data_IF_352886532260
#
_entry.id   IF_352886532260
#
_cell.length_a   1.000
_cell.length_b   1.000
_cell.length_c   1.000
_cell.angle_alpha   90.00
_cell.angle_beta   90.00
_cell.angle_gamma   90.00
#
_symmetry.space_group_name_H-M   'P 1'
#
loop_
_entity.id
_entity.type
_entity.pdbx_description
1 polymer ?
#
# COMPACT_ATOMS: atom_id res chain seq x y z
N UNK A 1 25.86 -43.77 -48.21
CA UNK A 1 25.66 -43.70 -46.93
C UNK A 1 27.41 -43.43 -46.54
N UNK A 2 27.09 -41.75 -46.85
CA UNK A 2 28.35 -41.06 -46.30
C UNK A 2 28.25 -39.59 -45.76
N UNK A 3 28.16 -39.14 -44.52
CA UNK A 3 29.26 -37.98 -44.12
C UNK A 3 30.06 -38.42 -42.66
N UNK A 4 31.17 -38.77 -42.40
CA UNK A 4 31.77 -38.28 -41.66
C UNK A 4 32.21 -36.69 -41.41
N UNK A 5 31.93 -35.56 -40.44
CA UNK A 5 33.47 -35.03 -39.37
C UNK A 5 32.72 -34.08 -38.79
N UNK A 6 33.17 -33.91 -37.52
CA UNK A 6 33.38 -32.66 -36.70
C UNK A 6 34.14 -31.91 -36.68
N UNK A 7 34.14 -30.42 -36.37
CA UNK A 7 35.00 -29.81 -36.23
C UNK A 7 34.63 -28.77 -34.98
N UNK A 8 35.14 -28.96 -33.73
CA UNK A 8 35.14 -27.95 -32.58
C UNK A 8 36.26 -27.03 -33.14
N UNK A 9 35.55 -25.87 -32.44
CA UNK A 9 36.52 -24.46 -32.35
C UNK A 9 37.01 -24.18 -30.77
N UNK A 10 37.89 -24.23 -30.48
CA UNK A 10 38.32 -24.52 -28.89
C UNK A 10 39.34 -22.79 -29.28
N UNK A 11 38.66 -21.55 -28.88
CA UNK A 11 40.28 -20.75 -28.51
C UNK A 11 40.03 -20.15 -26.87
N UNK A 12 41.51 -20.34 -26.91
CA UNK A 12 42.44 -19.97 -26.17
C UNK A 12 43.54 -18.88 -26.18
N UNK A 13 44.12 -18.19 -24.91
CA UNK A 13 45.17 -17.42 -24.98
C UNK A 13 45.25 -16.03 -25.29
N UNK A 14 45.26 -15.40 -24.78
CA UNK A 14 46.56 -14.70 -23.97
C UNK A 14 46.30 -14.09 -22.82
N UNK A 15 47.14 -14.20 -21.50
CA UNK A 15 47.06 -13.09 -20.69
C UNK A 15 47.83 -11.87 -20.66
N UNK A 16 47.95 -10.74 -20.53
CA UNK A 16 49.49 -9.91 -20.59
C UNK A 16 49.20 -8.98 -19.08
N UNK A 17 49.76 -10.03 -18.07
CA UNK A 17 50.22 -8.95 -17.01
C UNK A 17 51.20 -7.69 -17.17
N UNK A 18 51.11 -6.74 -16.91
CA UNK A 18 51.46 -5.28 -16.47
C UNK A 18 51.68 -4.93 -15.08
N UNK A 19 52.67 -5.28 -14.30
CA UNK A 19 52.66 -5.15 -12.94
C UNK A 19 53.27 -3.56 -13.23
N UNK A 20 53.08 -3.17 -11.56
CA UNK A 20 53.68 -2.42 -10.86
C UNK A 20 53.34 -0.36 -10.88
N UNK A 21 53.27 0.04 -9.96
CA UNK A 21 52.98 1.50 -9.78
C UNK A 21 52.37 2.27 -8.70
N UNK A 22 53.00 2.18 -7.83
CA UNK A 22 52.94 2.26 -6.29
C UNK A 22 52.64 4.26 -6.07
N UNK A 23 51.67 4.92 -5.49
CA UNK A 23 51.24 6.02 -5.13
C UNK A 23 50.27 6.81 -4.34
N UNK A 24 50.64 6.31 -3.02
CA UNK A 24 50.47 7.31 -2.13
C UNK A 24 48.63 6.96 -1.35
N UNK A 25 48.76 6.66 0.04
CA UNK A 25 47.80 6.84 0.79
C UNK A 25 47.42 8.16 1.32
N UNK A 26 45.98 8.53 1.39
CA UNK A 26 45.38 9.50 2.21
C UNK A 26 44.52 9.14 2.69
N UNK A 27 44.13 9.55 4.07
CA UNK A 27 43.42 8.90 5.28
C UNK A 27 42.02 9.34 4.67
N UNK A 28 40.79 8.13 4.42
CA UNK A 28 39.47 7.95 5.02
C UNK A 28 39.12 8.18 6.16
N UNK A 29 38.60 10.33 5.88
CA UNK A 29 38.36 10.62 6.81
C UNK A 29 36.52 9.92 7.38
N UNK A 30 36.52 9.06 8.86
CA UNK A 30 35.48 8.82 8.79
C UNK A 30 34.66 9.67 9.49
N UNK A 31 33.71 10.00 8.92
CA UNK A 31 32.37 11.13 9.45
C UNK A 31 31.47 10.49 10.43
N UNK A 32 31.62 10.26 11.37
CA UNK A 32 30.60 9.40 12.06
C UNK A 32 29.34 10.98 12.10
N UNK A 33 28.49 11.12 11.22
CA UNK A 33 27.43 11.68 11.63
C UNK A 33 26.31 10.96 12.71
N UNK A 34 26.49 11.65 14.32
CA UNK A 34 25.53 11.16 14.87
C UNK A 34 24.28 12.40 14.69
N UNK A 35 23.04 11.44 13.95
CA UNK A 35 21.54 12.09 13.93
C UNK A 35 21.41 12.38 15.39
N UNK A 36 21.05 13.58 15.80
CA UNK A 36 20.78 14.18 16.68
C UNK A 36 19.02 13.93 16.36
N UNK A 37 18.42 12.84 17.25
CA UNK A 37 16.66 13.36 17.15
C UNK A 37 16.72 14.54 17.96
N UNK A 38 16.18 15.98 17.52
CA UNK A 38 15.17 16.76 18.46
C UNK A 38 14.33 17.22 17.22
N UNK A 39 13.66 18.12 17.00
CA UNK A 39 12.48 18.83 17.32
C UNK A 39 11.13 18.15 17.23
N UNK A 40 10.38 18.84 17.81
CA UNK A 40 8.69 18.34 18.37
C UNK A 40 7.97 19.35 17.66
N UNK A 41 7.40 18.67 16.34
CA UNK A 41 6.98 19.29 15.40
C UNK A 41 5.15 19.83 16.10
N UNK A 42 4.79 21.36 15.84
CA UNK A 42 3.42 22.06 16.41
C UNK A 42 2.50 21.92 15.69
N UNK A 43 1.58 21.91 15.98
CA UNK A 43 0.13 21.44 15.21
C UNK A 43 -0.02 22.71 14.26
N UNK A 44 1.11 23.58 14.20
CA UNK A 44 0.69 24.67 12.66
C UNK A 44 1.71 24.21 11.59
N UNK A 45 2.73 23.07 11.29
CA UNK A 45 3.30 22.72 10.44
C UNK A 45 2.27 21.67 9.73
N UNK A 46 1.18 21.09 10.42
CA UNK A 46 0.54 20.07 9.47
C UNK A 46 -0.47 20.63 8.47
N UNK A 47 -0.33 21.93 8.47
CA UNK A 47 -1.88 22.83 7.18
C UNK A 47 -0.98 22.93 6.18
N UNK A 48 0.15 22.89 5.68
CA UNK A 48 1.29 23.76 5.17
C UNK A 48 0.83 22.82 3.84
N UNK A 49 0.41 21.80 3.40
CA UNK A 49 0.20 21.11 2.09
C UNK A 49 -1.45 20.92 1.75
N UNK A 50 -1.95 22.22 1.10
CA UNK A 50 -3.05 22.15 0.28
C UNK A 50 -2.85 22.70 -0.80
N UNK A 51 -2.72 21.73 -2.09
CA UNK A 51 -2.33 22.01 -3.41
C UNK A 51 -3.75 21.07 -4.10
N UNK A 52 -4.02 22.52 -4.21
CA UNK A 52 -5.76 22.32 -5.23
C UNK A 52 -6.68 21.38 -5.19
N UNK A 53 -7.62 21.04 -4.65
CA UNK A 53 -8.68 20.19 -5.13
C UNK A 53 -9.80 21.26 -5.60
N UNK A 54 -10.00 21.30 -6.69
CA UNK A 54 -10.81 22.36 -7.99
C UNK A 54 -12.00 22.21 -6.26
N UNK A 55 -12.75 23.79 -6.54
CA UNK A 55 -13.29 24.49 -5.16
C UNK A 55 -14.57 24.89 -6.27
N UNK A 56 -15.55 23.43 -6.45
CA UNK A 56 -16.65 23.42 -6.90
C UNK A 56 -17.40 23.99 -6.02
N UNK A 57 -18.69 25.59 -5.63
CA UNK A 57 -19.08 25.83 -4.39
C UNK A 57 -20.67 25.67 -4.24
N UNK A 58 -21.36 24.72 -4.30
CA UNK A 58 -22.74 24.22 -4.00
C UNK A 58 -23.26 25.54 -2.89
N UNK A 59 -24.01 25.98 -3.02
CA UNK A 59 -25.23 26.92 -1.92
C UNK A 59 -25.21 25.79 -1.30
N UNK A 60 -25.41 26.72 0.13
CA UNK A 60 -25.91 25.86 1.58
C UNK A 60 -26.91 25.46 1.54
N UNK A 61 -27.93 24.55 1.82
CA UNK A 61 -29.13 23.72 1.17
C UNK A 61 -28.78 23.96 3.16
N UNK A 62 -29.08 24.43 4.24
CA UNK A 62 -29.60 25.08 5.44
C UNK A 62 -30.32 23.71 6.10
N UNK A 63 -29.87 22.49 6.69
CA UNK A 63 -30.60 21.61 7.24
C UNK A 63 -29.91 21.27 8.62
N UNK A 64 -30.31 21.66 9.55
CA UNK A 64 -29.16 21.58 11.13
C UNK A 64 -29.66 20.29 11.71
N UNK A 65 -29.33 19.57 10.92
CA UNK A 65 -29.02 18.03 12.22
C UNK A 65 -27.67 17.79 12.54
N UNK A 66 -27.40 17.86 13.65
CA UNK A 66 -26.63 17.82 14.76
C UNK A 66 -25.54 16.71 14.09
N UNK A 67 -24.37 17.17 13.10
CA UNK A 67 -23.49 16.22 12.87
C UNK A 67 -22.59 15.59 13.78
N UNK A 68 -23.01 14.37 14.38
CA UNK A 68 -21.95 13.84 14.81
C UNK A 68 -20.23 12.96 14.53
N UNK A 69 -19.81 14.27 14.96
CA UNK A 69 -18.41 14.08 14.43
C UNK A 69 -17.51 13.04 15.29
N UNK A 70 -16.74 11.86 14.69
CA UNK A 70 -15.84 11.14 15.69
C UNK A 70 -14.74 12.11 15.82
N UNK A 71 -15.13 12.34 17.17
CA UNK A 71 -13.76 12.48 18.17
C UNK A 71 -12.74 11.63 18.35
N UNK A 72 -10.91 11.93 18.38
CA UNK A 72 -10.15 11.56 18.56
C UNK A 72 -10.05 10.80 19.71
N UNK A 73 -9.67 9.55 19.65
CA UNK A 73 -9.84 8.66 21.21
C UNK A 73 -9.00 9.05 21.54
N UNK A 74 -8.84 9.12 22.92
CA UNK A 74 -8.30 9.41 24.06
C UNK A 74 -8.31 8.81 25.46
N UNK A 75 -9.39 7.51 25.46
CA UNK A 75 -9.03 6.39 26.92
C UNK A 75 -9.13 4.95 26.25
N UNK A 76 -8.04 4.17 26.77
CA UNK A 76 -8.14 3.04 26.68
C UNK A 76 -9.08 2.07 27.59
N UNK A 77 -9.83 1.85 26.90
CA UNK A 77 -10.66 1.03 27.34
C UNK A 77 -12.46 0.43 26.18
N UNK A 78 -12.21 -0.53 24.91
CA UNK A 78 -12.91 -1.86 25.19
C UNK A 78 -12.31 -2.46 23.70
N UNK A 79 -12.15 -3.54 24.15
CA UNK A 79 -11.81 -4.54 22.94
C UNK A 79 -13.04 -4.50 22.26
N UNK A 80 -13.11 -4.14 20.96
CA UNK A 80 -14.10 -3.71 20.17
C UNK A 80 -13.99 -5.37 19.49
N UNK A 81 -15.02 -5.94 19.69
CA UNK A 81 -15.80 -7.22 19.38
C UNK A 81 -15.17 -7.52 18.00
N UNK A 82 -14.76 -7.59 17.32
CA UNK A 82 -14.56 -8.11 15.81
C UNK A 82 -13.11 -8.75 15.85
N UNK A 83 -12.22 -8.71 16.27
CA UNK A 83 -10.82 -9.21 16.60
C UNK A 83 -10.70 -10.39 17.74
N UNK A 84 -11.12 -10.82 17.95
CA UNK A 84 -10.88 -11.58 19.34
C UNK A 84 -10.21 -12.74 19.17
N UNK A 85 -10.22 -13.14 17.42
CA UNK A 85 -9.73 -14.57 17.44
C UNK A 85 -8.75 -14.21 16.03
N UNK A 86 -8.33 -12.91 15.82
CA UNK A 86 -6.66 -12.75 15.14
C UNK A 86 -5.91 -11.77 15.66
N UNK A 87 -4.76 -12.46 15.35
CA UNK A 87 -3.10 -11.60 15.72
C UNK A 87 -3.51 -10.25 14.47
N UNK A 88 -3.38 -8.89 14.84
CA UNK A 88 -3.65 -7.76 14.38
C UNK A 88 -2.31 -7.83 13.30
N UNK A 89 -0.85 -8.18 13.43
CA UNK A 89 0.10 -8.21 12.57
C UNK A 89 -0.09 -9.74 11.78
N UNK A 90 -0.78 -10.43 12.05
CA UNK A 90 -0.82 -11.82 10.51
C UNK A 90 -0.86 -11.19 9.19
N UNK A 91 -0.29 -11.35 8.47
CA UNK A 91 -0.38 -10.82 6.86
C UNK A 91 -1.44 -10.91 6.02
N UNK A 92 -2.23 -12.37 7.24
CA UNK A 92 -3.66 -13.06 6.58
C UNK A 92 -4.70 -12.11 7.41
N UNK A 93 -4.26 -10.53 8.22
CA UNK A 93 -5.60 -10.51 9.31
C UNK A 93 -6.33 -9.89 8.35
N UNK A 94 -7.79 -10.11 8.50
CA UNK A 94 -9.24 -9.54 7.60
C UNK A 94 -9.44 -8.35 8.90
N UNK A 95 -9.08 -6.84 8.08
CA UNK A 95 -9.71 -5.93 8.61
C UNK A 95 -11.03 -5.32 7.71
N UNK A 96 -11.50 -5.13 8.46
CA UNK A 96 -13.09 -4.63 7.06
C UNK A 96 -14.33 -3.60 8.29
N UNK A 97 -15.05 -3.38 7.85
CA UNK A 97 -16.30 -3.00 8.66
C UNK A 97 -16.92 -3.46 10.02
N UNK A 98 -16.64 -4.93 10.41
CA UNK A 98 -17.01 -5.97 11.12
C UNK A 98 -16.00 -6.29 12.26
N UNK A 99 -14.50 -6.54 11.41
CA UNK A 99 -13.39 -6.68 12.41
C UNK A 99 -12.33 -5.06 12.59
N UNK A 100 -12.03 -4.51 13.79
CA UNK A 100 -11.82 -3.50 14.24
C UNK A 100 -10.18 -3.78 14.46
N UNK A 101 -8.85 -3.17 13.76
CA UNK A 101 -7.97 -3.15 14.79
C UNK A 101 -7.75 -2.78 16.56
N UNK A 102 -6.76 -3.66 16.91
CA UNK A 102 -6.33 -3.16 18.44
C UNK A 102 -6.62 -1.39 18.94
N UNK A 103 -7.43 -0.99 19.43
CA UNK A 103 -6.95 0.60 19.44
C UNK A 103 -5.43 0.65 19.46
N UNK A 104 -4.79 2.11 19.09
CA UNK A 104 -3.32 2.38 19.56
C UNK A 104 -2.66 1.00 18.51
N UNK A 105 -3.37 0.41 17.83
CA UNK A 105 -2.46 -0.59 17.13
C UNK A 105 -1.90 0.27 15.85
N UNK A 106 -0.17 -0.10 15.55
CA UNK A 106 0.73 0.34 14.76
C UNK A 106 1.75 -0.92 14.40
N UNK A 107 2.12 -0.99 13.03
CA UNK A 107 3.53 -1.69 12.83
C UNK A 107 4.00 -1.61 13.45
N UNK A 108 5.39 -2.11 13.67
CA UNK A 108 7.17 -1.31 14.09
C UNK A 108 7.86 -1.87 13.30
N UNK A 109 7.62 -2.31 12.01
CA UNK A 109 8.65 -3.06 11.03
C UNK A 109 8.00 -1.92 9.91
N UNK A 110 7.41 -0.46 9.45
CA UNK A 110 7.17 0.39 8.63
C UNK A 110 8.15 1.02 8.20
N UNK A 111 8.51 0.88 6.86
CA UNK A 111 9.43 1.22 5.70
C UNK A 111 8.90 2.20 4.79
N UNK A 112 9.72 2.72 4.19
CA UNK A 112 9.62 3.52 2.73
C UNK A 112 9.87 2.87 1.56
N UNK A 113 9.29 2.33 0.57
CA UNK A 113 9.13 1.41 -0.05
C UNK A 113 10.15 1.84 -1.28
N UNK A 114 11.53 1.46 -1.81
CA UNK A 114 12.62 2.25 -3.02
C UNK A 114 11.56 2.15 -4.34
N UNK A 115 10.09 2.98 -4.41
CA UNK A 115 9.52 3.04 -5.54
C UNK A 115 9.20 4.63 -6.10
N UNK A 116 8.67 4.74 -7.37
CA UNK A 116 7.73 5.70 -7.83
C UNK A 116 6.76 6.05 -7.19
N UNK A 117 6.59 7.44 -6.40
CA UNK A 117 5.54 8.23 -5.66
C UNK A 117 4.57 8.90 -6.32
N UNK A 118 3.41 9.14 -6.43
CA UNK A 118 2.60 10.59 -7.19
C UNK A 118 3.00 12.17 -6.66
N UNK A 119 4.04 11.76 -5.47
CA UNK A 119 4.17 13.13 -5.18
C UNK A 119 5.72 13.34 -4.62
N UNK A 120 6.16 14.19 -4.23
CA UNK A 120 7.64 14.45 -3.49
C UNK A 120 7.59 14.57 -2.17
N UNK A 121 8.60 14.07 -1.25
CA UNK A 121 8.59 13.75 0.02
C UNK A 121 8.03 12.64 1.14
N UNK A 122 8.61 12.46 2.18
CA UNK A 122 8.03 11.39 2.62
C UNK A 122 6.99 11.48 4.16
N UNK A 123 5.72 10.87 3.83
CA UNK A 123 4.94 10.97 4.49
C UNK A 123 4.28 9.66 5.70
N UNK A 124 3.49 9.60 6.20
CA UNK A 124 2.94 8.72 6.75
C UNK A 124 2.18 7.53 5.74
N UNK A 125 1.50 7.91 4.68
CA UNK A 125 1.21 7.32 3.83
C UNK A 125 2.06 6.94 2.57
N UNK A 126 3.68 7.03 2.88
CA UNK A 126 4.64 6.64 2.34
C UNK A 126 5.13 5.13 3.05
N UNK A 127 4.46 5.10 3.87
CA UNK A 127 4.93 3.52 4.87
C UNK A 127 3.99 2.35 4.47
N UNK A 128 5.04 1.27 4.43
CA UNK A 128 4.56 -0.02 4.45
C UNK A 128 5.35 -0.70 5.28
N UNK A 129 4.42 -1.87 5.61
CA UNK A 129 5.02 -3.02 6.70
C UNK A 129 6.45 -3.47 5.88
N UNK A 130 7.56 -4.12 6.14
CA UNK A 130 9.01 -4.34 6.07
C UNK A 130 9.29 -5.36 4.12
N UNK A 131 8.02 -6.30 5.02
CA UNK A 131 7.73 -7.31 3.83
C UNK A 131 7.28 -6.97 2.51
N UNK A 132 5.83 -6.43 2.93
CA UNK A 132 5.29 -6.15 1.84
C UNK A 132 5.63 -4.73 0.99
N UNK A 133 6.47 -3.91 1.58
CA UNK A 133 7.48 -2.65 1.07
C UNK A 133 8.63 -3.42 -0.13
N UNK A 134 9.23 -4.47 0.44
CA UNK A 134 10.07 -5.62 -0.25
C UNK A 134 9.67 -6.25 -1.49
N UNK A 135 8.33 -6.53 -1.57
CA UNK A 135 7.07 -6.85 -2.20
C UNK A 135 6.75 -5.98 -2.85
N UNK A 136 6.46 -4.81 -3.10
CA UNK A 136 6.11 -3.67 -3.99
C UNK A 136 7.46 -3.22 -4.96
N UNK A 137 8.66 -3.05 -4.24
CA UNK A 137 9.53 -2.96 -4.99
C UNK A 137 9.70 -3.96 -6.19
N UNK A 138 9.52 -4.86 -5.92
CA UNK A 138 9.40 -6.23 -7.25
C UNK A 138 8.35 -6.08 -7.94
N UNK A 139 7.20 -5.87 -7.65
CA UNK A 139 5.82 -5.39 -8.16
C UNK A 139 5.79 -4.58 -9.50
N UNK A 140 6.63 -3.27 -8.52
CA UNK A 140 6.94 -2.53 -9.66
C UNK A 140 8.03 -2.29 -10.77
N UNK A 141 9.24 -3.30 -10.34
CA UNK A 141 10.43 -3.59 -11.19
C UNK A 141 9.66 -5.00 -11.97
N UNK A 142 8.57 -5.89 -12.18
CA UNK A 142 8.19 -6.17 -12.93
C UNK A 142 7.11 -5.61 -14.07
N UNK A 143 6.51 -4.71 -13.22
CA UNK A 143 5.76 -3.73 -14.46
C UNK A 143 7.03 -2.80 -14.88
N UNK A 144 7.64 -2.20 -14.70
CA UNK A 144 8.60 -1.68 -15.70
C UNK A 144 9.64 -2.57 -16.78
N UNK A 145 9.84 -3.75 -16.59
CA UNK A 145 9.85 -4.84 -17.55
C UNK A 145 8.76 -5.44 -18.40
N UNK A 146 7.87 -5.03 -18.20
CA UNK A 146 6.84 -5.13 -19.17
C UNK A 146 6.03 -3.39 -19.79
N UNK A 147 7.04 -2.97 -19.72
CA UNK A 147 6.60 -1.30 -19.94
C UNK A 147 5.31 -0.41 -19.70
N UNK A 148 4.91 -0.84 -18.22
CA UNK A 148 4.44 -0.40 -16.99
C UNK A 148 4.78 0.54 -15.93
N UNK A 149 4.68 1.67 -15.83
CA UNK A 149 5.22 2.34 -14.97
C UNK A 149 4.22 2.87 -14.12
N UNK A 150 4.20 2.08 -12.82
CA UNK A 150 3.39 2.63 -11.59
C UNK A 150 3.74 3.82 -10.60
N UNK A 151 2.60 4.13 -10.03
CA UNK A 151 3.11 5.07 -8.72
C UNK A 151 2.22 4.58 -8.05
N UNK A 152 3.04 4.38 -6.56
CA UNK A 152 2.63 4.52 -5.01
C UNK A 152 1.76 5.75 -4.84
N UNK A 153 0.32 5.69 -4.22
CA UNK A 153 -0.15 6.79 -3.54
C UNK A 153 -0.44 7.28 -2.55
N UNK A 154 -0.89 5.56 -1.86
CA UNK A 154 -1.63 5.90 -0.45
C UNK A 154 -1.00 4.60 0.41
N UNK A 155 -0.03 4.30 1.20
CA UNK A 155 0.06 3.44 1.92
C UNK A 155 -0.36 3.33 3.36
N UNK A 156 0.55 3.39 4.39
CA UNK A 156 -0.12 3.24 5.99
C UNK A 156 -0.29 4.43 6.71
N UNK A 157 -1.54 4.62 6.57
CA UNK A 157 -2.46 5.32 7.97
C UNK A 157 -2.81 5.11 9.18
N UNK A 158 -2.26 6.19 10.16
CA UNK A 158 -2.81 5.68 11.64
C UNK A 158 -4.52 5.84 11.73
N UNK A 159 -4.79 5.39 12.75
CA UNK A 159 -6.24 5.27 13.29
C UNK A 159 -6.40 7.20 13.38
N UNK A 160 -5.37 7.64 13.88
CA UNK A 160 -5.59 9.22 13.91
C UNK A 160 -5.83 9.88 12.38
N UNK A 161 -5.35 9.40 11.55
CA UNK A 161 -5.15 10.11 9.80
C UNK A 161 -6.60 9.35 9.58
N UNK A 162 -7.04 8.27 9.58
CA UNK A 162 -8.27 7.91 9.34
C UNK A 162 -9.19 8.60 9.74
N UNK A 163 -9.45 9.29 11.38
CA UNK A 163 -10.04 9.43 11.87
C UNK A 163 -10.35 11.08 10.92
N UNK A 164 -9.35 11.84 10.94
CA UNK A 164 -9.13 13.09 9.66
C UNK A 164 -10.26 12.69 8.56
N UNK A 165 -9.55 11.60 7.63
CA UNK A 165 -10.15 11.38 6.30
C UNK A 165 -11.49 10.94 6.72
N UNK A 166 -12.21 10.64 7.46
CA UNK A 166 -13.58 9.95 8.16
C UNK A 166 -14.91 11.10 7.93
N UNK A 167 -14.10 12.23 8.89
CA UNK A 167 -14.77 13.36 9.66
C UNK A 167 -15.00 14.15 7.86
N UNK A 168 -13.33 14.32 7.25
CA UNK A 168 -13.52 15.44 6.06
C UNK A 168 -15.11 14.62 5.46
N UNK A 169 -15.27 13.49 4.70
CA UNK A 169 -15.98 12.66 4.32
C UNK A 169 -17.45 13.07 4.87
N UNK A 170 -17.53 12.51 6.03
CA UNK A 170 -19.07 13.11 6.74
C UNK A 170 -19.58 14.66 6.42
N UNK A 171 -18.43 15.51 6.64
CA UNK A 171 -18.63 16.47 6.09
C UNK A 171 -18.90 17.02 4.66
N UNK A 172 -18.72 16.87 4.05
CA UNK A 172 -18.68 16.79 2.66
C UNK A 172 -19.86 15.97 2.08
N UNK A 173 -20.11 14.57 2.31
CA UNK A 173 -20.92 13.77 1.76
C UNK A 173 -22.10 13.51 2.47
N UNK A 174 -21.96 13.82 3.82
CA UNK A 174 -22.92 13.43 5.38
C UNK A 174 -22.56 11.91 6.01
N UNK A 175 -22.97 11.67 6.63
CA UNK A 175 -22.56 10.43 7.52
C UNK A 175 -23.13 9.53 6.47
N UNK A 176 -24.51 9.12 6.39
CA UNK A 176 -24.78 7.86 5.72
C UNK A 176 -24.12 7.59 4.53
N UNK A 177 -23.52 8.82 3.91
CA UNK A 177 -22.82 8.64 2.55
C UNK A 177 -21.66 7.94 3.14
N UNK A 178 -21.05 8.75 3.95
CA UNK A 178 -19.39 8.15 4.47
C UNK A 178 -19.54 7.09 4.74
N UNK A 179 -20.14 6.50 5.51
CA UNK A 179 -19.81 5.28 6.45
C UNK A 179 -20.37 4.22 5.42
N UNK A 180 -20.71 4.46 3.77
CA UNK A 180 -20.74 3.31 2.82
C UNK A 180 -19.30 3.36 2.19
N UNK A 181 -18.78 4.53 1.63
CA UNK A 181 -17.23 4.18 1.47
C UNK A 181 -15.88 4.33 1.86
N UNK A 182 -16.29 4.82 3.33
CA UNK A 182 -15.17 5.35 4.40
C UNK A 182 -15.26 4.56 5.21
N UNK A 183 -13.87 3.79 5.57
CA UNK A 183 -13.47 3.14 6.74
C UNK A 183 -13.78 4.14 8.16
N UNK A 184 -14.26 3.51 8.76
CA UNK A 184 -13.92 4.58 10.34
C UNK A 184 -12.66 4.00 10.82
N UNK A 185 -12.27 4.82 11.53
CA UNK A 185 -10.98 4.58 12.68
C UNK A 185 -10.71 3.10 13.01
N UNK A 186 -9.49 2.62 13.00
CA UNK A 186 -9.54 1.15 13.48
C UNK A 186 -10.10 -0.11 12.62
N UNK A 187 -11.15 0.25 11.39
CA UNK A 187 -11.58 -0.37 10.59
C UNK A 187 -10.82 -0.07 8.88
N UNK A 188 -9.85 0.71 8.91
CA UNK A 188 -9.47 0.92 7.50
C UNK A 188 -7.93 -0.37 7.82
N UNK A 189 -7.69 -1.39 6.18
CA UNK A 189 -6.80 -1.51 6.01
C UNK A 189 -5.11 -1.20 6.08
N UNK A 190 -5.63 0.08 5.65
CA UNK A 190 -3.80 0.96 5.52
C UNK A 190 -3.27 1.11 6.91
N UNK A 191 -4.17 1.02 7.83
CA UNK A 191 -3.89 0.81 9.33
C UNK A 191 -2.43 -0.77 9.82
N UNK A 192 -3.08 -1.01 8.95
CA UNK A 192 -2.28 -2.74 8.88
C UNK A 192 -0.88 -2.62 7.84
N UNK A 193 -0.89 -1.50 7.22
CA UNK A 193 0.99 -1.49 6.97
C UNK A 193 0.88 -2.31 5.38
N UNK A 194 -0.18 -2.77 5.31
CA UNK A 194 -0.24 -4.16 4.15
C UNK A 194 -0.25 -3.38 2.69
N UNK A 195 -1.58 -2.17 2.68
CA UNK A 195 -1.93 -1.76 1.83
C UNK A 195 -1.53 -0.76 0.75
N UNK A 196 -0.94 -0.90 -0.18
CA UNK A 196 -0.97 0.58 -0.95
C UNK A 196 -1.59 0.81 -2.37
N UNK A 197 -2.44 2.04 -2.04
CA UNK A 197 -3.03 2.85 -3.20
C UNK A 197 -1.99 2.76 -4.68
N UNK A 198 -2.12 2.26 -5.54
CA UNK A 198 -1.23 2.40 -7.15
C UNK A 198 -2.07 2.94 -8.15
N UNK A 199 -1.11 4.03 -8.63
CA UNK A 199 -2.10 4.31 -10.18
C UNK A 199 -0.99 4.59 -10.26
N UNK A 200 -1.05 5.30 -12.04
CA UNK A 200 -0.03 6.13 -12.94
C UNK A 200 -0.27 7.46 -13.56
N UNK A 201 0.63 8.04 -14.02
CA UNK A 201 0.91 9.42 -14.50
C UNK A 201 0.22 9.63 -15.86
N UNK A 202 0.06 8.90 -16.50
CA UNK A 202 -0.58 8.29 -17.31
C UNK A 202 -2.32 8.18 -17.15
N UNK A 203 -3.13 8.35 -15.59
CA UNK A 203 -4.09 8.30 -15.22
C UNK A 203 -4.52 9.50 -14.04
N UNK A 204 -3.11 10.67 -14.68
CA UNK A 204 -3.11 11.40 -12.98
C UNK A 204 -3.02 11.44 -12.12
N UNK A 205 -2.06 10.05 -12.05
CA UNK A 205 -2.23 9.31 -10.41
C UNK A 205 -3.75 9.21 -9.54
N UNK A 206 -4.68 9.76 -10.09
CA UNK A 206 -5.91 9.36 -9.30
C UNK A 206 -6.56 8.26 -9.13
N UNK A 207 -7.24 7.38 -7.92
CA UNK A 207 -7.80 6.15 -7.53
C UNK A 207 -9.23 6.63 -7.80
N UNK A 208 -9.26 5.89 -9.09
CA UNK A 208 -10.93 5.67 -9.31
C UNK A 208 -11.47 4.47 -10.12
N UNK A 209 -12.36 4.10 -10.20
CA UNK A 209 -12.71 3.23 -10.87
C UNK A 209 -12.13 2.49 -12.40
N UNK A 210 -11.91 3.97 -13.11
CA UNK A 210 -11.63 3.95 -14.42
C UNK A 210 -10.25 3.92 -14.34
N UNK A 211 -9.71 3.83 -13.58
CA UNK A 211 -8.01 2.89 -13.34
C UNK A 211 -8.21 1.55 -14.31
N UNK A 212 -9.43 0.76 -13.60
CA UNK A 212 -8.95 -0.66 -14.53
C UNK A 212 -9.21 -0.72 -16.15
N UNK A 213 -10.02 0.48 -16.73
CA UNK A 213 -9.92 0.79 -18.32
C UNK A 213 -8.19 0.75 -18.72
N UNK A 214 -7.14 1.67 -17.92
CA UNK A 214 -5.96 1.61 -18.82
C UNK A 214 -5.05 0.52 -18.45
N UNK A 215 -4.05 0.60 -19.55
CA UNK A 215 -3.29 -0.57 -19.49
C UNK A 215 -2.54 -0.80 -18.08
N UNK A 216 -2.24 -0.15 -17.60
CA UNK A 216 -1.35 0.29 -15.43
C UNK A 216 -2.50 -1.33 -14.87
N UNK A 217 -3.53 -0.53 -15.38
CA UNK A 217 -4.84 -1.25 -14.02
C UNK A 217 -4.72 -2.48 -14.41
N UNK A 218 -4.85 -2.74 -15.74
CA UNK A 218 -5.36 -3.89 -16.38
C UNK A 218 -4.19 -4.97 -15.80
N UNK A 219 -2.90 -4.15 -16.33
CA UNK A 219 -1.56 -5.43 -15.85
C UNK A 219 -1.70 -5.66 -14.48
N UNK A 220 -1.82 -4.55 -13.45
CA UNK A 220 -2.27 -4.59 -12.10
C UNK A 220 -2.98 -5.75 -11.74
N UNK A 221 -3.96 -5.66 -12.15
CA UNK A 221 -5.11 -6.35 -12.22
C UNK A 221 -5.01 -8.22 -12.29
N UNK A 222 -3.99 -7.93 -13.14
CA UNK A 222 -3.80 -9.66 -13.52
C UNK A 222 -2.19 -9.92 -13.00
N UNK A 223 -1.11 -9.05 -12.56
CA UNK A 223 -0.06 -9.69 -12.09
C UNK A 223 0.35 -9.26 -10.48
N UNK A 224 -0.41 -8.75 -10.39
CA UNK A 224 -0.39 -8.26 -8.57
C UNK A 224 -0.33 -9.32 -7.57
N UNK A 225 -0.53 -10.27 -7.83
CA UNK A 225 -0.73 -11.70 -7.40
C UNK A 225 0.85 -12.37 -7.47
N UNK A 226 1.46 -12.27 -8.57
CA UNK A 226 2.75 -13.11 -8.46
C UNK A 226 3.64 -12.22 -7.72
N UNK A 227 3.62 -11.16 -7.02
CA UNK A 227 4.57 -10.47 -5.93
C UNK A 227 3.95 -11.07 -4.13
N UNK A 228 2.33 -11.28 -3.95
CA UNK A 228 1.76 -11.49 -3.24
C UNK A 228 0.89 -10.49 -2.78
N UNK A 229 0.72 -10.10 -3.58
CA UNK A 229 -0.61 -8.37 -3.86
C UNK A 229 -1.59 -9.09 -4.42
N UNK A 230 -2.85 -8.83 -3.78
CA UNK A 230 -3.95 -8.88 -4.29
C UNK A 230 -4.76 -7.63 -4.79
N UNK A 231 -5.96 -7.44 -5.64
CA UNK A 231 -6.74 -6.62 -5.78
C UNK A 231 -7.75 -6.99 -4.52
N UNK A 232 -7.99 -5.85 -3.31
CA UNK A 232 -8.47 -6.30 -2.51
C UNK A 232 -10.30 -6.26 -2.23
N UNK A 233 -10.50 -4.97 -2.95
CA UNK A 233 -11.91 -5.38 -3.16
C UNK A 233 -12.18 -5.11 -4.84
N UNK A 234 -12.91 -6.55 -5.18
CA UNK A 234 -13.09 -6.98 -6.72
C UNK A 234 -14.28 -6.53 -7.25
N UNK A 235 -14.90 -6.52 -8.46
CA UNK A 235 -15.84 -6.00 -9.00
C UNK A 235 -17.01 -7.36 -8.39
N UNK A 236 -18.54 -6.98 -8.21
CA UNK A 236 -19.29 -8.39 -7.34
C UNK A 236 -18.63 -8.72 -6.35
N UNK A 237 -18.29 -8.35 -5.18
CA UNK A 237 -17.69 -8.89 -4.36
C UNK A 237 -18.05 -8.10 -2.89
N UNK A 238 -18.88 -6.97 -3.16
CA UNK A 238 -19.25 -5.66 -2.77
C UNK A 238 -19.98 -6.60 -1.19
N UNK A 239 -21.12 -7.20 -1.39
CA UNK A 239 -21.31 -7.98 -0.25
C UNK A 239 -21.14 -8.75 0.56
N UNK A 240 -19.75 -8.94 0.08
CA UNK A 240 -18.56 -9.56 0.97
C UNK A 240 -17.40 -9.26 1.47
N UNK A 241 -17.32 -7.99 0.80
CA UNK A 241 -16.14 -6.79 1.06
C UNK A 241 -16.67 -5.97 1.92
N UNK A 242 -17.73 -5.67 1.89
CA UNK A 242 -18.51 -4.40 2.41
C UNK A 242 -17.72 -3.11 1.72
N UNK A 243 -16.94 -2.97 0.42
CA UNK A 243 -16.66 -2.13 -0.04
C UNK A 243 -16.69 -2.24 -1.63
N UNK A 244 -17.08 -1.04 -1.99
CA UNK A 244 -17.38 -1.04 -3.91
C UNK A 244 -15.40 -1.78 -4.40
N UNK A 245 -15.82 -1.64 -5.88
CA UNK A 245 -14.63 -2.52 -6.23
C UNK A 245 -13.74 -1.00 -6.41
N UNK A 246 -12.31 -1.40 -6.16
CA UNK A 246 -11.19 -0.32 -6.00
C UNK A 246 -9.93 -1.35 -7.05
N UNK A 247 -9.98 -0.91 -8.22
CA UNK A 247 -8.88 -1.52 -9.14
C UNK A 247 -7.58 -1.16 -8.87
N UNK A 248 -7.36 0.38 -7.82
CA UNK A 248 -6.17 0.87 -6.89
C UNK A 248 -5.49 0.09 -5.92
N UNK A 249 -5.88 -0.57 -5.26
CA UNK A 249 -6.66 -0.88 -3.91
C UNK A 249 -5.53 -2.34 -3.72
N UNK A 250 -4.17 -2.59 -3.79
CA UNK A 250 -3.85 -3.60 -3.72
C UNK A 250 -3.20 -3.83 -2.01
N UNK A 251 -4.20 -5.42 -1.68
CA UNK A 251 -3.69 -5.86 -0.41
C UNK A 251 -2.09 -7.24 -0.28
N UNK A 252 -1.17 -6.28 0.45
CA UNK A 252 -0.02 -7.65 0.53
C UNK A 252 -1.03 -8.90 1.58
N UNK A 253 -0.68 -9.85 0.87
CA UNK A 253 -0.81 -11.10 2.27
C UNK A 253 -0.24 -12.52 1.62
N UNK A 254 0.77 -11.99 1.00
CA UNK A 254 2.21 -13.05 0.68
C UNK A 254 1.88 -14.36 0.06
N UNK A 255 2.30 -15.41 0.70
CA UNK A 255 2.14 -16.63 -0.52
C UNK A 255 0.90 -16.81 -1.04
N UNK A 256 0.08 -16.58 -0.24
CA UNK A 256 -1.39 -17.05 -0.59
C UNK A 256 -2.31 -15.99 -1.65
N UNK A 257 -1.71 -15.28 -2.29
CA UNK A 257 -2.25 -14.26 -3.26
C UNK A 257 -2.26 -14.57 -4.27
N UNK A 258 -1.69 -15.75 -5.07
CA UNK A 258 -1.95 -16.31 -6.45
C UNK A 258 -3.44 -17.44 -6.44
N UNK A 259 -3.42 -18.25 -5.09
CA UNK A 259 -4.20 -18.94 -5.32
C UNK A 259 -5.63 -18.66 -4.73
N UNK A 260 -5.76 -17.47 -4.49
CA UNK A 260 -6.87 -16.07 -3.86
C UNK A 260 -7.01 -15.68 -5.26
N UNK A 261 -6.08 -15.03 -5.96
CA UNK A 261 -6.45 -14.45 -7.87
C UNK A 261 -6.89 -15.60 -8.75
N UNK A 262 -6.32 -17.07 -8.81
CA UNK A 262 -6.50 -18.37 -9.14
C UNK A 262 -8.09 -18.06 -9.20
N UNK A 263 -9.04 -18.60 -7.84
CA UNK A 263 -9.53 -18.94 -7.44
C UNK A 263 -11.14 -18.00 -7.39
N UNK A 264 -10.22 -16.54 -8.23
CA UNK A 264 -11.49 -15.16 -7.32
C UNK A 264 -11.87 -15.13 -6.07
N UNK A 265 -11.45 -15.62 -5.53
CA UNK A 265 -11.41 -15.59 -4.07
C UNK A 265 -11.41 -13.66 -3.33
N UNK A 266 -12.15 -13.55 -2.61
CA UNK A 266 -11.58 -12.46 -1.47
C UNK A 266 -10.69 -12.76 -0.34
N UNK A 267 -10.10 -12.32 0.26
CA UNK A 267 -9.24 -12.53 1.85
C UNK A 267 -10.82 -12.94 2.37
N UNK A 268 -11.73 -12.42 2.67
CA UNK A 268 -12.59 -13.25 3.47
C UNK A 268 -12.98 -14.90 3.30
N UNK A 269 -13.71 -14.89 2.00
CA UNK A 269 -13.75 -16.45 1.69
C UNK A 269 -12.88 -17.02 1.79
N UNK A 270 -11.63 -17.13 1.64
CA UNK A 270 -10.27 -17.65 2.04
C UNK A 270 -9.93 -17.77 2.99
N UNK A 271 -10.65 -16.94 4.68
CA UNK A 271 -10.42 -17.10 5.79
C UNK A 271 -11.86 -18.03 6.46
N UNK A 272 -12.65 -17.64 5.93
CA UNK A 272 -13.94 -18.85 6.45
C UNK A 272 -13.66 -19.75 5.58
N UNK A 273 -13.58 -20.61 4.49
CA UNK A 273 -12.83 -21.42 4.16
C UNK A 273 -11.76 -22.06 4.94
N UNK A 274 -10.54 -21.87 5.17
CA UNK A 274 -9.61 -22.23 6.18
C UNK A 274 -10.15 -22.44 7.39
N UNK A 275 -10.83 -21.68 8.14
CA UNK A 275 -11.31 -21.87 9.37
C UNK A 275 -12.71 -23.46 9.34
N UNK A 276 -13.17 -23.73 8.16
CA UNK A 276 -13.81 -25.10 7.93
C UNK A 276 -13.11 -26.30 8.02
N UNK A 277 -11.76 -26.25 8.01
CA UNK A 277 -10.97 -27.45 7.85
C UNK A 277 -9.76 -27.61 9.10
N UNK A 278 -9.81 -26.77 9.74
CA UNK A 278 -8.87 -26.72 11.14
C UNK A 278 -9.97 -27.33 12.40
#
# INVERSE_FOLDING_TARGET
MKTKTVSGLAIVCSLAMLTTGCGKDSPIKEQTAKAEVNEILTEEDYLGVSEEIDYIKPTPKENKEEVDYIKPATTPNRVAQGLERQNANDIEVVVNKKNKLPDNYKPKDLVVPNVSFAYDGVYEKSHLRKEASDSLEKLFALAEKDGIYLNAVSGFRSAEYQTKVYNGNVKKDGKDHADMFSAKPGHSEHQTGLVMDVSAKSFDNKLEQEFEQTKEGKWLAKNAHKTGFIIRYPKGKEDVTGYEYEPWHIRYVGDIATNLFEKGLTLEEYKEQKATYE
#
